data_IF_265266575800
#
_entry.id   IF_265266575800
#
_cell.length_a   1.000
_cell.length_b   1.000
_cell.length_c   1.000
_cell.angle_alpha   90.00
_cell.angle_beta   90.00
_cell.angle_gamma   90.00
#
_symmetry.space_group_name_H-M   'P 1'
#
loop_
_entity.id
_entity.type
_entity.pdbx_description
1 polymer ?
#
# COMPACT_ATOMS: atom_id res chain seq x y z
N UNK A 1 8.53 -41.13 27.39
CA UNK A 1 7.91 -39.71 27.70
C UNK A 1 7.68 -38.44 27.77
N UNK A 2 8.07 -38.66 29.02
CA UNK A 2 8.69 -37.42 29.96
C UNK A 2 9.72 -36.73 29.09
N UNK A 3 10.98 -37.55 27.92
CA UNK A 3 12.04 -36.46 27.26
C UNK A 3 11.80 -35.94 26.29
N UNK A 4 10.18 -37.28 25.35
CA UNK A 4 9.95 -37.15 24.00
C UNK A 4 9.11 -35.72 24.67
N UNK A 5 8.34 -35.47 25.38
CA UNK A 5 7.50 -34.03 25.94
C UNK A 5 8.30 -32.49 25.99
N UNK A 6 9.68 -33.09 26.78
CA UNK A 6 10.27 -31.64 26.89
C UNK A 6 11.22 -31.46 25.83
N UNK A 7 11.71 -32.88 24.90
CA UNK A 7 11.79 -31.98 23.43
C UNK A 7 11.25 -31.41 22.73
N UNK A 8 9.83 -32.16 22.55
CA UNK A 8 9.12 -31.86 21.69
C UNK A 8 8.66 -29.83 21.95
N UNK A 9 8.44 -29.76 23.57
CA UNK A 9 8.16 -28.50 23.91
C UNK A 9 9.24 -27.44 23.60
N UNK A 10 10.77 -27.60 23.79
CA UNK A 10 11.49 -26.63 23.45
C UNK A 10 11.84 -26.26 21.67
N UNK A 11 11.12 -27.39 20.87
CA UNK A 11 11.36 -27.65 19.41
C UNK A 11 9.97 -26.54 19.30
N UNK A 12 9.19 -26.32 19.49
CA UNK A 12 8.07 -25.77 19.44
C UNK A 12 8.32 -24.06 20.10
N UNK A 13 9.03 -24.35 20.99
CA UNK A 13 9.26 -22.86 21.70
C UNK A 13 10.11 -21.95 20.77
N UNK A 14 11.32 -22.91 20.27
CA UNK A 14 12.08 -22.62 19.13
C UNK A 14 11.57 -22.09 17.73
N UNK A 15 10.53 -22.80 17.15
CA UNK A 15 9.64 -22.91 16.27
C UNK A 15 9.50 -21.07 16.62
N UNK A 16 8.66 -21.03 17.54
CA UNK A 16 8.01 -19.84 17.65
C UNK A 16 8.83 -18.70 17.67
N UNK A 17 9.23 -18.65 18.06
CA UNK A 17 10.93 -17.40 18.70
C UNK A 17 11.44 -17.44 17.30
N UNK A 18 11.50 -18.12 16.02
CA UNK A 18 11.74 -18.24 14.92
C UNK A 18 10.49 -17.32 14.17
N UNK A 19 9.86 -17.88 14.07
CA UNK A 19 8.12 -17.65 13.20
C UNK A 19 8.44 -15.78 14.20
N UNK A 20 8.23 -15.02 15.24
CA UNK A 20 8.02 -14.07 15.63
C UNK A 20 9.32 -13.18 15.35
N UNK A 21 10.74 -13.63 15.08
CA UNK A 21 11.65 -12.75 14.61
C UNK A 21 11.55 -12.64 12.69
N UNK A 22 10.82 -13.60 12.44
CA UNK A 22 10.69 -13.49 10.89
C UNK A 22 9.78 -12.16 10.69
N UNK A 23 8.79 -12.36 11.71
CA UNK A 23 7.90 -11.43 11.30
C UNK A 23 7.90 -9.63 11.77
N UNK A 24 8.83 -9.78 13.08
CA UNK A 24 9.49 -8.61 13.05
C UNK A 24 10.68 -8.31 12.16
N UNK A 25 11.09 -8.97 11.85
CA UNK A 25 12.29 -8.03 10.34
C UNK A 25 11.28 -7.91 9.43
N UNK A 26 9.76 -8.76 8.44
CA UNK A 26 9.14 -8.26 7.79
C UNK A 26 8.29 -7.05 7.78
N UNK A 27 8.25 -6.66 9.42
CA UNK A 27 7.51 -6.01 9.61
C UNK A 27 8.51 -4.27 9.89
N UNK A 28 9.62 -4.54 10.20
CA UNK A 28 10.60 -3.49 10.19
C UNK A 28 10.69 -3.08 8.25
N UNK A 29 11.24 -4.32 7.60
CA UNK A 29 11.51 -3.83 6.26
C UNK A 29 10.30 -2.93 5.34
N UNK A 30 8.80 -3.49 5.81
CA UNK A 30 7.89 -3.38 5.24
C UNK A 30 7.61 -1.65 5.97
N UNK A 31 7.49 -1.20 7.10
CA UNK A 31 7.76 0.25 7.94
C UNK A 31 8.55 1.00 7.24
N UNK A 32 9.77 0.52 6.61
CA UNK A 32 10.81 1.54 5.81
C UNK A 32 10.29 1.46 4.49
N UNK A 33 9.94 0.56 3.90
CA UNK A 33 9.52 0.85 2.73
C UNK A 33 8.06 1.50 2.23
N UNK A 34 7.35 1.68 3.02
CA UNK A 34 5.95 2.88 2.97
C UNK A 34 6.61 4.02 3.69
N UNK A 35 7.03 4.37 5.00
CA UNK A 35 8.04 5.72 5.25
C UNK A 35 8.50 6.20 3.96
N UNK A 36 9.64 5.46 3.58
CA UNK A 36 9.98 5.86 1.86
C UNK A 36 9.12 6.30 0.73
N UNK A 37 8.59 5.35 0.58
CA UNK A 37 7.49 6.04 -0.15
C UNK A 37 6.61 6.91 -0.17
N UNK A 38 6.10 7.39 1.17
CA UNK A 38 5.47 8.70 1.04
C UNK A 38 6.23 9.80 1.18
N UNK A 39 7.12 9.34 1.77
CA UNK A 39 8.57 10.46 1.43
C UNK A 39 9.00 11.10 0.34
N UNK A 40 9.02 10.29 -0.88
CA UNK A 40 9.48 10.51 -2.52
C UNK A 40 8.18 10.65 -3.19
N UNK A 41 7.06 10.62 -2.28
CA UNK A 41 5.46 11.15 -3.28
C UNK A 41 4.91 12.23 -2.16
N UNK A 42 4.95 12.72 -1.31
CA UNK A 42 4.51 13.58 -0.33
C UNK A 42 3.75 14.50 -1.40
N UNK A 43 4.47 15.14 -2.19
CA UNK A 43 3.67 16.20 -3.17
C UNK A 43 2.32 16.24 -4.24
N UNK A 44 2.75 14.31 -4.42
CA UNK A 44 1.42 13.87 -5.20
C UNK A 44 0.81 13.17 -4.44
N UNK A 45 0.34 13.10 -2.98
CA UNK A 45 -0.63 12.36 -1.98
C UNK A 45 -1.55 13.39 -1.59
N UNK A 46 -2.67 13.13 -1.15
CA UNK A 46 -3.29 14.19 -0.33
C UNK A 46 -2.22 14.16 0.94
N UNK A 47 -2.87 15.12 1.80
CA UNK A 47 -2.38 15.30 3.04
C UNK A 47 -2.73 13.78 3.97
N UNK A 48 -4.48 14.08 4.04
CA UNK A 48 -5.42 13.10 4.63
C UNK A 48 -4.50 11.88 4.42
N UNK A 49 -4.50 11.09 3.36
CA UNK A 49 -3.84 10.15 2.86
C UNK A 49 -2.27 9.79 3.63
N UNK A 50 -1.26 10.60 3.23
CA UNK A 50 0.09 10.48 4.13
C UNK A 50 0.04 10.78 5.26
N UNK A 51 -0.79 11.50 6.31
CA UNK A 51 -0.73 11.39 7.21
C UNK A 51 -1.74 10.22 7.85
N UNK A 52 -2.54 9.57 7.78
CA UNK A 52 -2.98 8.03 8.30
C UNK A 52 -1.99 7.06 8.17
N UNK A 53 -1.29 7.26 7.11
CA UNK A 53 -0.27 6.28 6.73
C UNK A 53 0.98 6.53 7.57
N UNK A 54 1.61 7.77 7.94
CA UNK A 54 2.43 7.66 8.56
C UNK A 54 2.07 7.64 9.87
N UNK A 55 0.83 7.82 10.36
CA UNK A 55 0.47 7.12 11.70
C UNK A 55 1.01 5.69 11.77
N UNK A 56 0.36 4.52 10.68
CA UNK A 56 0.27 3.27 11.06
C UNK A 56 1.99 2.85 10.88
N UNK A 57 2.82 3.80 10.44
CA UNK A 57 4.17 3.39 10.33
C UNK A 57 4.93 3.87 11.61
N UNK A 58 4.21 4.57 12.31
CA UNK A 58 4.41 5.36 13.64
C UNK A 58 4.48 4.65 14.77
N UNK A 59 3.07 4.22 14.27
CA UNK A 59 2.15 2.75 15.27
C UNK A 59 2.96 1.37 15.51
N UNK A 60 3.57 0.50 13.96
CA UNK A 60 4.41 -0.49 13.46
C UNK A 60 5.39 -0.07 14.42
N UNK A 61 6.76 0.99 14.22
CA UNK A 61 7.89 0.94 14.38
C UNK A 61 7.82 1.22 15.92
N UNK A 62 6.17 1.80 16.44
CA UNK A 62 6.18 1.58 18.43
C UNK A 62 5.65 0.04 18.69
N UNK A 63 4.95 -0.31 18.18
CA UNK A 63 4.84 -1.78 18.36
C UNK A 63 6.62 -2.85 17.78
N UNK A 64 7.47 -2.67 17.46
CA UNK A 64 8.39 -3.48 17.23
C UNK A 64 9.08 -3.04 18.27
N UNK A 65 9.69 -1.88 19.51
CA UNK A 65 10.15 -1.84 20.47
C UNK A 65 9.70 -2.54 21.49
N UNK A 66 8.53 -3.21 21.64
CA UNK A 66 8.06 -4.10 22.02
C UNK A 66 8.86 -5.42 22.27
N UNK A 67 8.02 -5.99 23.30
CA UNK A 67 8.59 -7.88 23.41
C UNK A 67 7.44 -8.53 22.52
N UNK A 68 6.47 -8.17 22.46
CA UNK A 68 4.86 -8.58 22.20
C UNK A 68 4.74 -8.38 20.86
N UNK A 69 4.23 -10.06 20.02
CA UNK A 69 4.40 -10.13 18.57
C UNK A 69 3.17 -9.41 18.16
N UNK A 70 1.95 -10.34 18.85
CA UNK A 70 0.76 -9.83 18.75
C UNK A 70 0.26 -8.30 18.53
N UNK A 71 0.86 -6.83 19.03
CA UNK A 71 0.53 -5.68 18.08
C UNK A 71 1.79 -5.40 16.87
N UNK A 72 2.42 -5.96 17.02
CA UNK A 72 3.37 -5.95 15.60
C UNK A 72 2.55 -6.23 14.55
N UNK A 73 1.69 -7.50 14.65
CA UNK A 73 1.00 -8.27 13.60
C UNK A 73 -0.20 -7.39 13.53
N UNK A 74 -0.97 -6.85 14.48
CA UNK A 74 -2.22 -6.03 13.88
C UNK A 74 -1.45 -4.68 13.82
N UNK A 75 -0.54 -3.86 14.29
CA UNK A 75 -0.18 -2.96 13.15
C UNK A 75 0.60 -3.05 11.89
N UNK A 76 0.96 -4.16 11.84
CA UNK A 76 1.40 -4.74 9.82
C UNK A 76 0.03 -4.88 9.33
N UNK A 77 -0.79 -5.58 10.00
CA UNK A 77 -2.31 -5.29 9.22
C UNK A 77 -3.30 -4.55 8.62
N UNK A 78 -2.74 -3.71 10.14
CA UNK A 78 -3.20 -2.06 9.82
C UNK A 78 -2.45 -0.92 8.95
N UNK A 79 -1.50 -1.37 8.41
CA UNK A 79 0.01 -0.83 7.74
C UNK A 79 -0.74 -0.72 6.16
N UNK A 80 -1.02 -2.76 6.16
CA UNK A 80 -0.89 -3.15 4.96
C UNK A 80 -2.44 -2.60 4.16
N UNK A 81 -3.13 -2.46 5.04
CA UNK A 81 -4.70 -1.86 4.54
C UNK A 81 -4.39 -0.18 4.71
N UNK A 82 -3.89 0.47 5.40
CA UNK A 82 -3.59 1.72 4.76
C UNK A 82 -2.75 2.30 3.74
N UNK A 83 -2.10 1.31 3.38
CA UNK A 83 -0.29 1.46 2.18
C UNK A 83 -1.44 1.44 1.02
N UNK A 84 -2.92 0.62 0.65
CA UNK A 84 -3.25 0.70 -0.30
C UNK A 84 -3.86 1.72 -0.98
N UNK A 85 -4.00 2.68 0.09
CA UNK A 85 -4.64 3.91 -0.01
C UNK A 85 -3.33 4.99 -1.28
N UNK A 86 -2.20 4.72 -0.95
CA UNK A 86 -1.71 5.37 -1.39
C UNK A 86 -1.30 5.08 -2.72
N UNK A 87 -1.25 3.76 -3.21
CA UNK A 87 -1.30 3.26 -4.57
C UNK A 87 -2.58 3.56 -5.30
N UNK A 88 -3.53 3.60 -4.44
CA UNK A 88 -5.14 4.14 -5.56
C UNK A 88 -4.63 5.94 -5.69
N UNK A 89 -4.07 6.55 -4.78
CA UNK A 89 -3.88 7.90 -4.72
C UNK A 89 -2.87 8.49 -6.15
N UNK A 90 -2.00 7.53 -5.91
CA UNK A 90 -0.43 7.71 -6.92
C UNK A 90 -1.30 7.28 -8.31
N UNK A 91 -2.08 6.44 -8.35
CA UNK A 91 -2.48 6.01 -10.05
C UNK A 91 -4.00 7.17 -10.05
N UNK A 92 -4.65 7.81 -9.85
CA UNK A 92 -5.45 8.99 -9.87
C UNK A 92 -4.34 9.57 -9.97
N UNK A 93 -3.53 9.79 -8.99
CA UNK A 93 -2.64 11.53 -9.29
C UNK A 93 -2.16 10.88 -10.92
N UNK A 94 -1.82 9.90 -11.49
CA UNK A 94 -0.92 10.00 -12.54
C UNK A 94 -1.94 9.50 -14.03
N UNK A 95 -3.61 9.35 -13.91
CA UNK A 95 -4.56 9.62 -14.96
C UNK A 95 -5.04 11.35 -14.70
N UNK A 96 -4.85 11.98 -14.39
CA UNK A 96 -5.10 13.09 -14.12
C UNK A 96 -4.45 14.04 -14.86
N UNK A 97 -2.78 13.33 -14.89
CA UNK A 97 -1.29 14.04 -15.47
C UNK A 97 -1.37 13.72 -16.60
N UNK A 98 -1.82 12.44 -17.07
CA UNK A 98 -1.95 11.46 -18.29
C UNK A 98 -3.34 12.81 -18.87
N UNK A 99 -4.40 13.16 -18.53
CA UNK A 99 -5.54 13.72 -18.52
C UNK A 99 -5.76 14.82 -19.08
N UNK A 100 -4.08 15.71 -18.06
CA UNK A 100 -4.32 17.06 -18.59
C UNK A 100 -3.31 17.09 -19.42
N UNK A 101 -2.25 15.98 -19.79
CA UNK A 101 -0.97 16.25 -20.77
C UNK A 101 -2.40 16.11 -22.13
N UNK A 102 -3.34 15.50 -22.12
CA UNK A 102 -4.30 15.38 -23.86
C UNK A 102 -4.98 16.54 -23.71
N UNK A 103 -5.04 17.58 -22.98
CA UNK A 103 -5.88 18.40 -22.90
C UNK A 103 -4.85 19.79 -23.11
N UNK A 104 -3.70 19.92 -23.20
CA UNK A 104 -2.83 20.96 -23.55
C UNK A 104 -3.59 21.82 -25.05
N UNK A 105 -3.43 22.77 -25.59
CA UNK A 105 -4.13 22.89 -26.67
C UNK A 105 -2.77 23.42 -27.39
N UNK A 106 -3.13 22.25 -28.38
CA UNK A 106 -1.90 22.25 -29.87
C UNK A 106 -2.35 24.01 -30.36
N UNK A 107 -1.60 25.17 -30.21
CA UNK A 107 -1.70 26.54 -30.94
C UNK A 107 -1.23 26.05 -32.00
N UNK A 108 -2.37 26.29 -32.93
CA UNK A 108 -2.07 26.41 -34.58
C UNK A 108 -1.11 25.89 -35.17
N UNK A 109 -1.25 25.26 -36.10
CA UNK A 109 -0.53 24.50 -37.40
C UNK A 109 -1.46 24.20 -38.51
N UNK A 110 -2.28 24.35 -39.06
CA UNK A 110 -2.92 23.98 -39.82
C UNK A 110 -3.45 22.65 -40.83
N UNK A 111 -4.75 22.15 -40.91
CA UNK A 111 -5.62 21.81 -41.78
C UNK A 111 -5.38 19.90 -42.05
N UNK A 112 -6.69 19.59 -41.70
CA UNK A 112 -7.40 18.69 -42.71
C UNK A 112 -7.52 17.05 -42.11
N UNK A 113 -8.75 16.61 -41.64
CA UNK A 113 -9.79 15.82 -41.83
C UNK A 113 -9.12 14.43 -41.96
N UNK A 114 -10.40 13.65 -40.99
CA UNK A 114 -10.09 11.94 -41.21
C UNK A 114 -9.30 10.98 -39.69
N UNK A 115 -10.38 11.36 -39.34
CA UNK A 115 -11.21 10.24 -39.19
C UNK A 115 -10.23 8.93 -38.30
N UNK A 116 -11.15 7.80 -36.94
CA UNK A 116 -10.53 6.85 -36.53
C UNK A 116 -9.20 6.76 -35.40
N UNK A 117 -9.84 6.05 -34.26
CA UNK A 117 -9.14 4.94 -33.41
C UNK A 117 -8.00 5.75 -32.80
N UNK A 118 -8.46 6.60 -31.09
CA UNK A 118 -7.77 5.74 -29.93
C UNK A 118 -9.55 5.37 -29.13
N UNK A 119 -9.73 4.12 -29.06
CA UNK A 119 -10.90 3.75 -28.45
C UNK A 119 -10.46 3.65 -27.13
N UNK A 120 -11.08 4.53 -25.86
CA UNK A 120 -11.37 4.59 -24.29
C UNK A 120 -12.00 3.73 -24.02
N UNK A 121 -11.56 2.73 -24.12
CA UNK A 121 -11.60 0.99 -22.80
C UNK A 121 -12.12 1.93 -21.35
N UNK A 122 -12.96 2.60 -21.47
CA UNK A 122 -13.73 2.99 -20.04
C UNK A 122 -14.81 1.89 -20.59
N UNK A 123 -14.91 0.95 -19.47
CA UNK A 123 -16.05 -0.05 -19.13
C UNK A 123 -16.85 0.97 -17.98
N UNK A 124 -17.88 1.89 -18.75
CA UNK A 124 -18.72 2.60 -17.74
C UNK A 124 -19.37 1.34 -16.50
N UNK A 125 -19.15 1.49 -15.68
CA UNK A 125 -19.77 0.94 -14.34
C UNK A 125 -21.08 2.02 -14.70
N UNK A 126 -22.06 1.73 -14.82
CA UNK A 126 -23.32 2.50 -14.37
C UNK A 126 -24.05 1.30 -13.79
N UNK A 127 -24.39 1.21 -12.63
CA UNK A 127 -25.76 0.62 -11.96
C UNK A 127 -27.40 0.71 -12.26
N UNK A 128 -28.19 -0.10 -11.76
CA UNK A 128 -29.46 0.72 -11.41
C UNK A 128 -30.15 0.59 -12.96
N UNK A 129 -31.23 -0.33 -12.45
CA UNK A 129 -32.28 -0.94 -12.42
C UNK A 129 -33.40 -1.57 -13.17
N UNK A 130 -33.92 -2.46 -12.14
CA UNK A 130 -35.40 -3.06 -12.54
C UNK A 130 -36.33 -3.24 -14.01
N UNK A 131 -36.71 -4.81 -13.77
CA UNK A 131 -38.21 -5.07 -13.26
C UNK A 131 -37.96 -6.77 -14.04
#
# INVERSE_FOLDING_TARGET
>A
DRMVKEAEAHAEEDKKRREDAETRNSAEQQAYSIDKLLKDNKDKLPQDVASEVQGAVDELKKALEGEDIEPVKAAQEKLNSVAQKIGEALYASEQAQAAAAASAPAGEGSTSTSQDEDIVDAEIVDDEDDK
#
